data_IF_022162968537
#
_entry.id   IF_022162968537
#
_cell.length_a   1.000
_cell.length_b   1.000
_cell.length_c   1.000
_cell.angle_alpha   90.00
_cell.angle_beta   90.00
_cell.angle_gamma   90.00
#
_symmetry.space_group_name_H-M   'P 1'
#
loop_
_entity.id
_entity.type
_entity.pdbx_description
1 polymer ?
#
# COMPACT_ATOMS: atom_id res chain seq x y z
N UNK A 1 28.24 0.14 -6.32
CA UNK A 1 28.11 -1.40 -5.81
C UNK A 1 26.44 -1.81 -5.76
N UNK A 2 25.93 -1.37 -6.85
CA UNK A 2 24.19 -1.80 -6.59
C UNK A 2 23.81 -2.77 -6.88
N UNK A 3 23.23 -3.42 -5.94
CA UNK A 3 22.61 -5.03 -6.22
C UNK A 3 21.86 -4.95 -4.31
N UNK A 4 20.31 -4.44 -4.68
CA UNK A 4 19.59 -4.75 -3.85
C UNK A 4 18.36 -4.07 -3.96
N UNK A 5 17.46 -4.51 -5.09
CA UNK A 5 16.43 -3.96 -5.34
C UNK A 5 15.44 -4.49 -6.29
N UNK A 6 15.97 -6.13 -6.15
CA UNK A 6 15.03 -7.19 -7.20
C UNK A 6 13.82 -8.00 -6.67
N UNK A 7 14.36 -7.92 -5.27
CA UNK A 7 13.28 -8.91 -4.47
C UNK A 7 11.96 -8.79 -4.11
N UNK A 8 11.36 -7.25 -3.68
CA UNK A 8 10.53 -7.08 -3.32
C UNK A 8 9.46 -6.95 -4.41
N UNK A 9 9.90 -7.12 -6.09
CA UNK A 9 8.74 -7.02 -6.28
C UNK A 9 7.76 -7.78 -7.15
N UNK A 10 8.40 -9.20 -6.69
CA UNK A 10 7.86 -10.15 -7.97
C UNK A 10 6.82 -10.64 -6.91
N UNK A 11 6.96 -10.21 -5.76
CA UNK A 11 5.47 -10.65 -4.47
C UNK A 11 3.96 -10.22 -4.63
N UNK A 12 4.36 -8.60 -5.46
CA UNK A 12 3.33 -7.86 -5.39
C UNK A 12 2.57 -8.77 -6.76
N UNK A 13 3.11 -8.28 -8.15
CA UNK A 13 2.64 -9.13 -9.12
C UNK A 13 1.53 -10.16 -8.48
N UNK A 14 2.25 -11.50 -7.88
CA UNK A 14 1.52 -12.73 -7.80
C UNK A 14 0.34 -12.72 -6.70
N UNK A 15 0.27 -11.58 -5.70
CA UNK A 15 -0.28 -11.37 -4.81
C UNK A 15 -1.72 -10.93 -5.09
N UNK A 16 -1.65 -10.42 -6.69
CA UNK A 16 -3.11 -10.04 -7.79
C UNK A 16 -3.51 -11.05 -8.99
N UNK A 17 -2.29 -11.61 -9.06
CA UNK A 17 -2.79 -13.04 -10.35
C UNK A 17 -3.35 -13.85 -9.11
N UNK A 18 -4.46 -14.02 -7.84
CA UNK A 18 -5.25 -15.48 -7.53
C UNK A 18 -5.69 -15.90 -8.94
N UNK A 19 -4.94 -16.47 -9.45
CA UNK A 19 -5.20 -17.53 -10.69
C UNK A 19 -6.82 -17.38 -10.74
N UNK A 20 -7.26 -15.87 -11.57
CA UNK A 20 -8.11 -16.12 -11.91
C UNK A 20 -7.67 -17.28 -13.29
N UNK A 21 -7.80 -18.94 -13.54
CA UNK A 21 -7.92 -20.17 -14.26
C UNK A 21 -8.97 -18.80 -15.47
N UNK A 22 -7.91 -18.83 -16.58
CA UNK A 22 -8.94 -18.31 -17.76
C UNK A 22 -10.05 -19.86 -18.35
N UNK A 23 -10.86 -20.21 -17.13
CA UNK A 23 -11.24 -21.47 -17.92
C UNK A 23 -12.31 -20.70 -18.86
N UNK A 24 -11.79 -21.34 -19.64
CA UNK A 24 -12.45 -20.92 -21.18
C UNK A 24 -14.36 -22.13 -20.62
N UNK A 25 -15.01 -20.95 -20.30
CA UNK A 25 -16.26 -20.99 -19.97
C UNK A 25 -16.66 -21.24 -21.66
N UNK A 26 -17.10 -22.38 -22.13
CA UNK A 26 -17.39 -22.62 -23.45
C UNK A 26 -18.62 -22.38 -23.63
N UNK A 27 -18.45 -21.09 -23.70
CA UNK A 27 -20.19 -20.35 -24.52
C UNK A 27 -20.23 -20.67 -25.81
N UNK A 28 -20.88 -21.63 -26.33
CA UNK A 28 -21.11 -21.74 -27.55
C UNK A 28 -21.12 -20.55 -28.42
N UNK A 29 -20.62 -20.57 -29.44
CA UNK A 29 -20.14 -19.43 -30.47
C UNK A 29 -21.54 -19.27 -31.18
N UNK A 30 -21.36 -18.08 -31.80
CA UNK A 30 -22.87 -17.83 -32.53
C UNK A 30 -22.28 -17.75 -33.66
N UNK A 31 -22.97 -18.03 -34.96
CA UNK A 31 -22.70 -18.61 -36.02
C UNK A 31 -22.40 -17.19 -36.74
N UNK A 32 -21.06 -17.55 -37.51
CA UNK A 32 -20.54 -16.79 -38.23
C UNK A 32 -20.94 -15.23 -39.09
N UNK A 33 -19.71 -14.92 -38.99
CA UNK A 33 -19.54 -13.64 -39.62
C UNK A 33 -17.84 -13.77 -39.95
N UNK A 34 -17.56 -13.30 -41.43
CA UNK A 34 -16.48 -13.79 -42.21
C UNK A 34 -15.52 -12.78 -41.73
N UNK A 35 -14.90 -11.42 -41.16
CA UNK A 35 -14.49 -10.93 -40.29
C UNK A 35 -13.76 -11.11 -39.16
N UNK A 36 -14.64 -12.09 -38.23
CA UNK A 36 -14.55 -11.91 -36.62
C UNK A 36 -13.13 -12.82 -36.80
N UNK A 37 -12.33 -13.40 -37.81
CA UNK A 37 -11.37 -14.17 -37.58
C UNK A 37 -10.16 -13.33 -37.99
N UNK A 38 -9.96 -12.03 -37.81
CA UNK A 38 -8.90 -11.25 -38.46
C UNK A 38 -8.13 -10.81 -37.11
N UNK A 39 -6.71 -11.59 -36.65
CA UNK A 39 -6.27 -11.22 -35.36
C UNK A 39 -6.28 -12.25 -34.51
N UNK A 40 -7.45 -13.38 -34.48
CA UNK A 40 -7.97 -14.40 -33.59
C UNK A 40 -6.64 -15.06 -33.35
N UNK A 41 -5.67 -15.30 -34.26
CA UNK A 41 -4.88 -16.40 -34.13
C UNK A 41 -3.55 -15.56 -33.41
N UNK A 42 -3.32 -14.19 -33.62
CA UNK A 42 -1.82 -13.43 -32.70
C UNK A 42 -2.57 -13.28 -31.40
N UNK A 43 -4.33 -13.30 -31.36
CA UNK A 43 -4.32 -13.12 -29.56
C UNK A 43 -4.65 -14.28 -29.10
N UNK A 44 -5.06 -15.53 -29.94
CA UNK A 44 -4.54 -16.75 -28.84
C UNK A 44 -3.59 -17.00 -28.50
N UNK A 45 -2.16 -17.14 -29.46
CA UNK A 45 -0.83 -16.71 -28.98
C UNK A 45 -0.48 -15.51 -27.88
N UNK A 46 -0.89 -14.62 -28.01
CA UNK A 46 -0.76 -13.39 -27.20
C UNK A 46 -1.05 -14.39 -25.41
N UNK A 47 -2.88 -14.68 -25.88
CA UNK A 47 -2.91 -15.30 -24.51
C UNK A 47 -2.40 -16.45 -23.64
N UNK A 48 -1.63 -17.44 -24.45
CA UNK A 48 -0.60 -18.30 -23.97
C UNK A 48 0.64 -17.70 -23.48
N UNK A 49 1.31 -16.48 -24.52
CA UNK A 49 2.32 -15.71 -23.61
C UNK A 49 2.19 -15.20 -22.62
N UNK A 50 0.91 -14.39 -22.11
CA UNK A 50 0.51 -14.02 -21.12
C UNK A 50 0.56 -15.28 -19.99
N UNK A 51 0.19 -16.43 -20.35
CA UNK A 51 -0.40 -17.32 -19.05
C UNK A 51 1.27 -17.82 -18.84
N UNK A 52 2.02 -17.98 -20.14
CA UNK A 52 3.49 -17.82 -19.69
C UNK A 52 4.77 -17.05 -19.47
N UNK A 53 4.18 -15.61 -18.75
CA UNK A 53 4.52 -14.80 -18.30
C UNK A 53 5.87 -14.18 -19.19
N UNK A 54 5.38 -14.54 -20.28
CA UNK A 54 6.30 -14.15 -21.30
C UNK A 54 5.74 -12.51 -21.77
N UNK A 55 5.33 -11.69 -21.28
CA UNK A 55 4.89 -10.23 -21.38
C UNK A 55 4.71 -9.68 -22.77
N UNK A 56 6.67 -9.23 -22.70
CA UNK A 56 6.85 -8.58 -24.02
C UNK A 56 6.54 -9.05 -25.08
N UNK A 57 6.60 -10.72 -25.09
CA UNK A 57 5.42 -11.18 -26.61
C UNK A 57 4.77 -11.42 -26.70
N UNK A 58 3.62 -11.36 -25.58
CA UNK A 58 2.21 -11.28 -25.34
C UNK A 58 1.47 -9.72 -25.96
N UNK A 59 2.42 -8.76 -25.29
CA UNK A 59 2.19 -7.35 -25.94
C UNK A 59 2.73 -7.34 -27.66
N UNK A 60 3.46 -7.63 -27.76
CA UNK A 60 3.80 -7.89 -29.61
C UNK A 60 2.98 -8.68 -30.25
N UNK A 61 2.35 -9.66 -29.80
CA UNK A 61 1.15 -10.71 -30.32
C UNK A 61 -0.30 -9.97 -30.07
N UNK A 62 -0.60 -9.70 -29.58
CA UNK A 62 -1.95 -8.64 -29.22
C UNK A 62 -1.78 -7.14 -29.90
N UNK A 63 -0.33 -6.87 -30.02
CA UNK A 63 -0.80 -5.38 -31.01
C UNK A 63 -0.44 -5.96 -32.50
N UNK A 64 0.08 -7.23 -33.08
CA UNK A 64 -0.36 -7.75 -34.47
C UNK A 64 -1.96 -7.84 -34.65
N UNK A 65 -2.99 -8.45 -33.04
CA UNK A 65 -3.99 -8.45 -33.63
C UNK A 65 -4.67 -7.52 -33.46
N UNK A 66 -4.92 -6.54 -32.64
CA UNK A 66 -5.10 -5.55 -33.04
C UNK A 66 -4.72 -4.30 -34.61
N UNK A 67 -3.65 -4.30 -34.91
CA UNK A 67 -3.75 -3.96 -36.37
C UNK A 67 -4.55 -5.22 -37.22
N UNK A 68 -4.42 -6.17 -36.89
CA UNK A 68 -5.55 -6.67 -38.09
C UNK A 68 -7.06 -6.90 -37.61
N UNK A 69 -7.64 -6.40 -36.53
CA UNK A 69 -9.14 -5.89 -36.04
C UNK A 69 -9.04 -5.50 -34.63
N UNK A 70 -8.59 -3.78 -34.99
CA UNK A 70 -8.90 -2.98 -33.86
C UNK A 70 -10.12 -2.68 -33.12
N UNK A 71 -10.96 -3.40 -33.58
CA UNK A 71 -12.32 -3.39 -33.00
C UNK A 71 -12.78 -4.47 -31.96
N UNK A 72 -12.05 -5.03 -31.95
CA UNK A 72 -11.89 -6.09 -30.62
C UNK A 72 -11.57 -5.92 -29.50
N UNK A 73 -12.36 -5.51 -28.22
CA UNK A 73 -12.14 -5.02 -27.21
C UNK A 73 -11.11 -5.81 -26.26
N UNK A 74 -11.24 -7.66 -26.49
CA UNK A 74 -10.27 -8.21 -25.79
C UNK A 74 -9.44 -7.94 -26.25
N UNK A 75 -8.75 -7.53 -27.57
CA UNK A 75 -7.76 -7.75 -28.22
C UNK A 75 -6.62 -6.71 -26.96
N UNK A 76 -7.20 -5.34 -26.75
CA UNK A 76 -7.14 -4.34 -26.26
C UNK A 76 -7.19 -4.90 -24.55
N UNK A 77 -7.94 -5.28 -23.61
CA UNK A 77 -7.80 -6.06 -22.32
C UNK A 77 -6.54 -7.08 -23.04
N UNK A 78 -6.82 -7.78 -23.39
CA UNK A 78 -4.70 -8.86 -23.49
C UNK A 78 -3.81 -7.98 -23.21
N UNK A 79 -3.71 -6.99 -24.04
CA UNK A 79 -2.42 -5.98 -23.81
C UNK A 79 -2.23 -5.00 -22.82
N UNK A 80 -3.72 -4.22 -22.44
CA UNK A 80 -3.55 -3.76 -21.33
C UNK A 80 -3.00 -4.62 -19.77
N UNK A 81 -3.68 -6.14 -20.04
CA UNK A 81 -3.26 -7.06 -18.77
C UNK A 81 -1.26 -7.44 -18.75
N UNK A 82 -0.69 -7.27 -20.05
CA UNK A 82 0.35 -7.76 -20.59
C UNK A 82 1.33 -6.62 -19.92
N UNK A 83 0.47 -5.25 -20.43
CA UNK A 83 1.76 -4.46 -19.71
C UNK A 83 1.38 -3.83 -18.84
N UNK A 84 0.63 -4.12 -17.80
CA UNK A 84 0.01 -4.03 -16.17
C UNK A 84 1.01 -4.54 -15.68
N UNK A 85 1.30 -6.18 -16.20
CA UNK A 85 2.56 -7.05 -15.61
C UNK A 85 3.76 -6.95 -15.56
N UNK A 86 4.13 -5.76 -16.76
CA UNK A 86 4.97 -4.89 -17.09
C UNK A 86 5.43 -3.74 -16.47
N UNK A 87 4.61 -3.34 -15.65
CA UNK A 87 4.59 -1.97 -14.56
C UNK A 87 4.19 -0.90 -15.70
N UNK A 88 3.85 -1.12 -16.95
CA UNK A 88 3.75 0.11 -18.27
C UNK A 88 2.62 0.69 -17.47
N UNK A 89 2.40 1.21 -16.77
CA UNK A 89 0.81 1.33 -16.37
C UNK A 89 0.27 2.34 -17.09
N UNK A 90 0.75 3.59 -17.58
CA UNK A 90 0.24 4.46 -18.65
C UNK A 90 -0.21 3.87 -19.74
N UNK A 91 0.20 2.55 -20.71
CA UNK A 91 -0.45 2.24 -22.14
C UNK A 91 -1.14 1.04 -21.25
N UNK A 92 -0.77 0.16 -20.17
CA UNK A 92 -2.29 -0.37 -19.61
C UNK A 92 -3.40 0.22 -19.53
N UNK A 93 -3.36 1.60 -18.73
CA UNK A 93 -4.83 2.26 -18.73
C UNK A 93 -5.44 2.66 -19.73
N UNK A 94 -4.39 3.15 -21.05
CA UNK A 94 -5.33 3.10 -22.24
C UNK A 94 -5.65 2.02 -23.16
N UNK A 95 -5.17 0.59 -22.84
CA UNK A 95 -5.71 -0.11 -23.27
C UNK A 95 -7.02 -0.88 -23.12
N UNK A 96 -7.09 -0.65 -21.87
CA UNK A 96 -8.27 -0.47 -21.13
C UNK A 96 -9.32 0.37 -21.26
N UNK A 97 -8.96 1.69 -21.73
CA UNK A 97 -10.00 3.03 -21.56
C UNK A 97 -10.51 2.54 -23.34
N UNK A 98 -9.86 2.32 -24.52
CA UNK A 98 -9.97 1.91 -25.18
C UNK A 98 -10.95 0.38 -25.41
N UNK A 99 -10.75 -0.62 -24.34
CA UNK A 99 -11.43 -1.62 -24.41
C UNK A 99 -13.01 -1.11 -23.67
N UNK A 100 -13.00 -0.81 -22.83
CA UNK A 100 -14.56 0.40 -22.23
C UNK A 100 -15.08 1.14 -23.71
N UNK A 101 -14.64 1.98 -24.46
CA UNK A 101 -15.03 2.61 -25.09
C UNK A 101 -15.78 1.76 -26.12
N UNK A 102 -14.85 0.45 -26.44
CA UNK A 102 -15.28 -0.60 -27.69
C UNK A 102 -16.51 -1.70 -27.09
N UNK A 103 -16.60 -1.73 -25.67
CA UNK A 103 -17.50 -2.61 -24.88
C UNK A 103 -17.87 -2.00 -23.48
N UNK A 104 -18.89 -1.13 -23.50
CA UNK A 104 -18.94 -0.11 -21.58
C UNK A 104 -19.84 -1.56 -20.73
N UNK A 105 -19.96 -2.09 -21.55
CA UNK A 105 -20.21 -3.72 -20.72
C UNK A 105 -19.68 -4.68 -20.35
N UNK A 106 -18.69 -4.59 -20.60
CA UNK A 106 -17.51 -5.71 -20.50
C UNK A 106 -16.90 -5.20 -19.15
N UNK A 107 -17.14 -5.48 -17.97
CA UNK A 107 -16.97 -5.39 -16.56
C UNK A 107 -15.29 -5.71 -16.22
N UNK A 108 -14.44 -6.58 -17.39
CA UNK A 108 -12.78 -7.01 -17.07
C UNK A 108 -12.32 -5.78 -17.11
N UNK A 109 -12.60 -4.81 -18.50
CA UNK A 109 -11.63 -3.54 -18.68
C UNK A 109 -11.74 -2.88 -17.35
N UNK A 110 -13.36 -2.95 -16.82
CA UNK A 110 -13.13 -1.47 -15.53
C UNK A 110 -12.39 -1.85 -14.64
N UNK A 111 -12.26 -3.42 -13.94
CA UNK A 111 -11.35 -4.16 -13.40
C UNK A 111 -10.18 -3.81 -13.39
N UNK A 112 -9.67 -4.27 -14.41
CA UNK A 112 -8.31 -4.01 -15.10
C UNK A 112 -7.84 -2.51 -15.05
N UNK A 113 -8.57 -1.46 -15.56
CA UNK A 113 -8.06 -0.44 -15.24
C UNK A 113 -8.35 0.40 -13.86
N UNK A 114 -9.00 -0.52 -13.27
CA UNK A 114 -9.07 -0.13 -11.46
C UNK A 114 -7.96 -0.62 -10.68
N UNK A 115 -7.18 -1.86 -11.82
CA UNK A 115 -5.91 -1.96 -10.81
C UNK A 115 -4.65 -0.87 -11.01
N UNK A 116 -5.23 -0.60 -12.29
CA UNK A 116 -3.97 0.26 -12.66
C UNK A 116 -4.13 1.85 -11.77
N UNK A 117 -5.17 2.34 -11.44
CA UNK A 117 -5.94 3.59 -11.01
C UNK A 117 -5.17 2.88 -9.40
N UNK A 118 -5.02 1.63 -8.98
CA UNK A 118 -4.92 1.55 -7.71
C UNK A 118 -3.18 1.42 -7.16
N UNK A 119 -2.90 0.81 -8.41
CA UNK A 119 -1.25 1.01 -8.52
C UNK A 119 -0.76 2.19 -8.84
N UNK A 120 -1.14 3.60 -9.41
CA UNK A 120 -0.90 4.72 -9.78
C UNK A 120 -1.69 5.71 -8.20
N UNK A 121 -2.27 4.95 -7.09
CA UNK A 121 -2.93 5.81 -6.07
C UNK A 121 -4.09 6.46 -6.27
N UNK A 122 -4.73 6.29 -7.05
CA UNK A 122 -5.19 7.32 -7.88
C UNK A 122 -6.71 6.46 -7.49
N UNK A 123 -7.17 6.74 -6.24
CA UNK A 123 -8.41 5.73 -5.71
C UNK A 123 -9.57 6.07 -6.02
N UNK A 124 -9.71 7.74 -6.56
CA UNK A 124 -11.19 7.86 -6.08
C UNK A 124 -11.65 7.25 -7.84
N UNK A 125 -10.69 7.26 -9.13
CA UNK A 125 -10.94 6.59 -10.17
C UNK A 125 -11.14 5.16 -10.31
N UNK A 126 -10.20 4.62 -9.44
CA UNK A 126 -10.46 3.44 -9.31
C UNK A 126 -11.92 2.77 -8.51
N UNK A 127 -12.19 3.56 -7.26
CA UNK A 127 -13.28 3.41 -7.05
C UNK A 127 -14.84 3.69 -8.11
N UNK A 128 -14.76 4.98 -9.15
CA UNK A 128 -15.23 4.85 -9.96
C UNK A 128 -15.64 3.54 -10.86
N UNK A 129 -14.34 3.37 -11.03
CA UNK A 129 -14.14 1.70 -12.67
C UNK A 129 -15.27 0.50 -11.51
N UNK A 130 -14.64 0.43 -10.11
CA UNK A 130 -15.35 -0.59 -9.30
C UNK A 130 -16.88 -0.87 -9.41
N UNK A 131 -17.17 0.37 -9.25
CA UNK A 131 -18.92 0.67 -9.07
C UNK A 131 -19.21 0.37 -10.25
N UNK A 132 -18.61 0.91 -11.37
CA UNK A 132 -18.84 0.35 -12.79
C UNK A 132 -18.81 -1.29 -12.99
N UNK A 133 -18.45 -1.79 -12.37
CA UNK A 133 -17.75 -3.26 -12.60
C UNK A 133 -18.76 -4.13 -11.97
N UNK A 134 -19.04 -3.50 -11.03
CA UNK A 134 -20.09 -3.76 -9.80
C UNK A 134 -21.65 -3.35 -10.52
N UNK A 135 -22.62 -2.57 -11.11
CA UNK A 135 -23.01 -1.80 -12.00
C UNK A 135 -23.62 -3.29 -12.70
N UNK A 136 -22.81 -3.65 -13.45
CA UNK A 136 -22.25 -4.63 -14.92
C UNK A 136 -22.48 -6.05 -13.92
N UNK A 137 -21.92 -6.63 -12.60
CA UNK A 137 -22.05 -7.82 -12.29
C UNK A 137 -21.63 -7.35 -10.39
N UNK A 138 -23.25 -7.42 -10.03
CA UNK A 138 -22.86 -7.21 -8.77
C UNK A 138 -22.34 -7.66 -7.55
N UNK A 139 -21.67 -9.01 -7.76
CA UNK A 139 -21.41 -10.42 -7.24
C UNK A 139 -20.02 -10.82 -7.40
N UNK A 140 -19.37 -10.09 -8.54
CA UNK A 140 -17.92 -10.26 -8.84
C UNK A 140 -16.70 -10.04 -7.77
N UNK A 141 -16.22 -10.94 -7.00
CA UNK A 141 -15.38 -10.74 -5.71
C UNK A 141 -14.12 -10.05 -6.44
N UNK A 142 -13.68 -10.15 -7.60
CA UNK A 142 -12.16 -8.94 -7.76
C UNK A 142 -12.91 -7.47 -7.61
N UNK A 143 -14.06 -7.30 -8.52
CA UNK A 143 -14.44 -6.31 -8.05
C UNK A 143 -15.02 -5.22 -6.62
N UNK A 144 -15.45 -6.01 -5.41
CA UNK A 144 -15.87 -6.21 -4.37
C UNK A 144 -14.53 -5.98 -3.85
N UNK A 145 -13.36 -6.76 -3.93
CA UNK A 145 -12.32 -6.28 -3.27
C UNK A 145 -11.64 -4.76 -3.89
N UNK A 146 -11.59 -5.26 -4.96
CA UNK A 146 -10.72 -3.68 -6.06
C UNK A 146 -11.23 -2.49 -4.99
N UNK A 147 -12.77 -2.05 -4.85
CA UNK A 147 -13.57 -1.31 -4.23
C UNK A 147 -12.84 -1.16 -3.09
N UNK A 148 -12.85 -1.74 -2.07
CA UNK A 148 -12.59 -2.43 -0.72
C UNK A 148 -10.94 -1.52 -0.62
N UNK A 149 -10.23 -1.99 -1.54
CA UNK A 149 -9.03 -1.55 -1.78
C UNK A 149 -8.72 0.34 -2.14
N UNK A 150 -9.96 0.89 -2.93
CA UNK A 150 -9.66 2.25 -3.25
C UNK A 150 -10.53 3.02 -2.27
N UNK A 151 -11.37 2.29 -1.54
CA UNK A 151 -11.99 2.56 -0.07
C UNK A 151 -11.39 3.23 0.95
N UNK A 152 -10.04 1.92 1.04
CA UNK A 152 -9.08 2.02 1.95
C UNK A 152 -8.10 3.04 1.72
N UNK A 153 -7.57 3.17 1.10
CA UNK A 153 -6.90 4.49 0.32
C UNK A 153 -7.28 5.66 0.22
N UNK A 154 -8.56 5.47 0.26
CA UNK A 154 -9.73 6.65 0.59
C UNK A 154 -9.84 7.11 1.86
N UNK A 155 -9.18 6.34 3.03
CA UNK A 155 -9.85 6.24 4.66
C UNK A 155 -10.92 5.79 4.83
N UNK A 156 -11.85 5.77 3.49
CA UNK A 156 -13.15 5.02 3.99
C UNK A 156 -13.37 3.75 4.73
N UNK A 157 -12.72 3.52 5.87
CA UNK A 157 -13.07 2.47 6.68
C UNK A 157 -13.69 1.42 6.77
N UNK A 158 -15.35 2.00 6.82
CA UNK A 158 -16.48 1.11 7.33
C UNK A 158 -16.68 0.45 6.00
N UNK A 159 -16.56 1.33 4.73
CA UNK A 159 -16.75 0.67 4.09
C UNK A 159 -15.76 -0.45 3.25
N UNK A 160 -14.65 -0.25 3.49
CA UNK A 160 -13.70 -1.33 2.89
C UNK A 160 -14.02 -2.60 4.16
N UNK A 161 -14.57 -2.13 5.25
CA UNK A 161 -14.24 -3.34 6.16
C UNK A 161 -15.71 -4.41 5.42
N UNK A 162 -16.70 -3.40 4.89
CA UNK A 162 -18.08 -4.09 4.60
C UNK A 162 -17.19 -4.77 2.97
N UNK A 163 -17.11 -4.38 2.23
CA UNK A 163 -16.34 -4.96 1.19
C UNK A 163 -15.57 -6.07 1.37
N UNK A 164 -14.61 -6.23 2.22
CA UNK A 164 -13.52 -6.85 2.79
C UNK A 164 -14.14 -8.17 3.34
N UNK A 165 -15.36 -8.19 4.11
CA UNK A 165 -16.33 -9.14 4.54
C UNK A 165 -16.93 -9.86 3.93
N UNK A 166 -17.50 -9.26 2.91
CA UNK A 166 -18.61 -9.79 1.91
C UNK A 166 -17.64 -10.76 1.15
N UNK A 167 -15.93 -9.92 0.07
CA UNK A 167 -15.37 -11.06 -0.35
C UNK A 167 -14.75 -12.00 0.70
N UNK A 168 -14.49 -11.70 2.28
CA UNK A 168 -14.57 -13.26 2.94
C UNK A 168 -15.38 -13.96 3.34
N UNK A 169 -16.68 -13.94 3.38
CA UNK A 169 -17.89 -14.72 2.93
C UNK A 169 -17.91 -15.32 1.83
N UNK A 170 -17.58 -15.16 0.49
CA UNK A 170 -17.67 -15.56 -0.55
C UNK A 170 -16.48 -16.36 -0.48
N UNK A 171 -14.66 -15.86 -0.35
CA UNK A 171 -13.91 -16.80 -0.66
C UNK A 171 -12.84 -16.71 0.35
N UNK A 172 -13.57 -17.10 1.73
CA UNK A 172 -12.88 -17.93 3.75
C UNK A 172 -10.86 -17.65 2.97
N UNK A 173 -10.87 -18.41 1.93
CA UNK A 173 -9.47 -18.40 1.92
C UNK A 173 -8.38 -17.60 1.40
N UNK A 174 -8.95 -16.44 0.71
CA UNK A 174 -8.15 -15.06 0.72
C UNK A 174 -7.88 -14.60 2.13
N UNK A 175 -6.51 -14.95 2.47
CA UNK A 175 -5.90 -14.65 3.42
C UNK A 175 -5.65 -13.13 3.40
N UNK A 176 -5.04 -12.69 2.14
CA UNK A 176 -4.37 -11.04 1.45
C UNK A 176 -6.11 -9.98 2.21
N UNK A 177 -7.07 -10.94 2.16
CA UNK A 177 -8.56 -9.69 2.16
C UNK A 177 -8.61 -9.67 3.69
N UNK A 178 -8.35 -10.72 4.71
CA UNK A 178 -8.44 -10.29 6.38
C UNK A 178 -6.85 -9.80 6.16
N UNK A 179 -6.01 -9.30 5.95
CA UNK A 179 -5.03 -8.54 6.21
C UNK A 179 -5.32 -7.41 5.71
N UNK A 180 -6.26 -7.03 5.02
CA UNK A 180 -6.73 -5.80 4.46
C UNK A 180 -7.95 -5.18 4.87
N UNK A 181 -8.61 -6.53 5.62
CA UNK A 181 -9.70 -5.82 6.29
C UNK A 181 -9.16 -5.23 7.61
N UNK A 182 -8.10 -6.07 8.36
CA UNK A 182 -7.42 -5.41 9.56
C UNK A 182 -6.74 -4.40 9.46
N UNK A 183 -6.24 -3.89 8.38
CA UNK A 183 -5.68 -2.20 8.18
C UNK A 183 -6.85 -2.07 8.26
N UNK A 184 -8.12 -1.70 7.48
CA UNK A 184 -9.01 -0.96 8.19
C UNK A 184 -9.80 -1.07 9.41
N UNK A 185 -9.68 -1.43 9.67
CA UNK A 185 -9.96 -2.03 11.23
C UNK A 185 -9.38 -1.11 12.38
N UNK A 186 -8.01 -1.03 11.99
CA UNK A 186 -6.61 -0.47 12.59
C UNK A 186 -6.86 0.90 12.59
N UNK A 187 -7.69 1.26 10.91
CA UNK A 187 -7.50 2.46 10.65
C UNK A 187 -8.88 3.47 11.71
N UNK A 188 -10.39 2.64 11.55
CA UNK A 188 -10.99 3.04 12.84
C UNK A 188 -10.60 2.76 14.04
N UNK A 189 -9.47 2.33 14.91
CA UNK A 189 -8.91 1.30 15.75
C UNK A 189 -10.21 1.14 16.72
N UNK A 190 -10.41 -0.01 15.79
CA UNK A 190 -11.04 -1.15 16.36
C UNK A 190 -10.19 -2.07 16.10
N UNK A 191 -9.36 -2.18 17.51
CA UNK A 191 -7.83 -3.01 17.53
C UNK A 191 -8.07 -4.19 17.99
N UNK A 192 -9.22 -4.58 18.53
CA UNK A 192 -9.79 -5.79 19.18
C UNK A 192 -9.87 -6.98 17.58
N UNK A 193 -10.46 -6.34 16.85
CA UNK A 193 -10.74 -6.91 15.06
C UNK A 193 -10.07 -6.54 14.58
N UNK A 194 -8.85 -5.93 14.40
CA UNK A 194 -7.59 -6.17 13.30
C UNK A 194 -6.45 -7.10 14.39
N UNK A 195 -6.55 -7.41 16.06
CA UNK A 195 -5.95 -8.63 16.20
C UNK A 195 -6.65 -9.74 15.56
N UNK A 196 -7.95 -9.90 15.96
CA UNK A 196 -8.71 -11.28 15.33
C UNK A 196 -8.08 -11.82 14.05
N UNK A 197 -8.39 -10.91 13.10
CA UNK A 197 -7.69 -11.20 11.98
C UNK A 197 -6.34 -11.51 11.52
N UNK A 198 -5.28 -10.63 12.65
CA UNK A 198 -3.99 -11.45 12.32
C UNK A 198 -4.28 -12.26 12.83
N UNK A 199 -4.82 -12.76 14.13
CA UNK A 199 -4.96 -14.25 15.06
C UNK A 199 -4.70 -15.08 13.56
N UNK A 200 -5.79 -14.74 13.06
CA UNK A 200 -6.17 -16.18 12.25
C UNK A 200 -5.52 -16.02 11.12
N UNK A 201 -4.62 -14.96 10.42
CA UNK A 201 -3.48 -14.82 9.41
C UNK A 201 -2.40 -16.13 10.44
N UNK A 202 -2.51 -15.99 11.32
CA UNK A 202 -0.87 -16.44 12.17
C UNK A 202 -1.07 -18.05 12.52
N UNK A 203 -2.79 -18.53 12.79
CA UNK A 203 -3.34 -19.64 12.61
C UNK A 203 -2.91 -20.60 11.62
N UNK A 204 -3.12 -19.79 10.55
CA UNK A 204 -2.93 -19.97 9.30
C UNK A 204 -1.59 -20.29 8.58
N UNK A 205 -0.72 -19.24 9.12
CA UNK A 205 0.71 -19.69 8.85
C UNK A 205 1.22 -18.80 10.22
N UNK A 206 1.92 -19.36 11.28
CA UNK A 206 2.40 -19.44 12.42
C UNK A 206 3.98 -18.18 11.85
N UNK A 207 4.70 -18.53 11.19
CA UNK A 207 5.81 -18.12 10.65
C UNK A 207 5.65 -17.02 9.48
N UNK A 208 4.35 -16.07 9.48
CA UNK A 208 4.15 -15.00 8.94
C UNK A 208 4.27 -13.56 9.38
N UNK A 209 5.86 -13.36 9.37
CA UNK A 209 6.57 -12.03 9.93
C UNK A 209 5.63 -11.01 9.95
N UNK A 210 5.11 -10.50 8.81
CA UNK A 210 4.07 -9.61 8.06
C UNK A 210 2.99 -9.54 9.63
N UNK A 211 2.33 -10.62 9.40
CA UNK A 211 1.64 -10.47 10.36
C UNK A 211 1.54 -10.40 11.90
N UNK A 212 2.74 -10.91 12.13
CA UNK A 212 3.24 -10.97 13.89
C UNK A 212 3.51 -9.51 13.72
N UNK A 213 4.52 -8.53 12.84
CA UNK A 213 4.93 -7.31 12.96
C UNK A 213 3.49 -6.80 13.55
N UNK A 214 2.49 -6.76 12.60
CA UNK A 214 1.17 -6.20 12.49
C UNK A 214 0.30 -6.21 13.82
N UNK A 215 0.45 -7.33 14.14
CA UNK A 215 0.02 -8.00 15.21
C UNK A 215 0.33 -6.88 16.44
N UNK A 216 1.63 -7.30 16.69
CA UNK A 216 2.38 -6.66 17.59
C UNK A 216 2.59 -4.82 17.74
N UNK A 217 2.09 -4.46 16.56
CA UNK A 217 2.12 -2.95 16.16
C UNK A 217 0.89 -2.65 16.98
N UNK A 218 -0.16 -3.51 16.16
CA UNK A 218 -1.81 -3.02 16.81
C UNK A 218 -1.38 -3.61 18.82
N UNK A 219 -1.26 -4.03 19.20
CA UNK A 219 -0.93 -4.34 20.45
C UNK A 219 -0.26 -3.14 21.01
N UNK A 220 0.61 -2.55 20.80
CA UNK A 220 1.21 -1.46 21.09
C UNK A 220 0.71 -0.31 20.88
N UNK A 221 -0.22 0.12 20.09
CA UNK A 221 -0.96 1.27 19.97
C UNK A 221 -2.16 1.21 20.88
N UNK A 222 -2.30 -0.28 21.55
CA UNK A 222 -3.01 -0.02 23.10
C UNK A 222 -2.74 -0.25 24.05
N UNK A 223 -1.42 0.17 23.92
CA UNK A 223 -0.71 0.21 25.35
C UNK A 223 -0.17 -1.40 25.82
N UNK A 224 -0.86 -2.37 24.92
CA UNK A 224 -0.58 -3.93 25.47
C UNK A 224 1.30 -4.07 24.85
N UNK A 225 1.55 -3.76 25.14
CA UNK A 225 3.35 -3.85 25.38
C UNK A 225 4.04 -5.42 25.61
N UNK A 226 2.87 -5.82 26.86
CA UNK A 226 3.85 -7.50 27.24
C UNK A 226 3.32 -8.18 26.39
N UNK A 227 2.03 -8.46 25.14
CA UNK A 227 1.96 -8.84 24.34
C UNK A 227 2.46 -8.63 23.14
N UNK A 228 3.08 -7.24 22.79
CA UNK A 228 3.04 -6.77 21.51
C UNK A 228 4.83 -7.24 21.55
N UNK A 229 5.87 -7.50 22.56
CA UNK A 229 7.34 -7.71 22.14
C UNK A 229 7.13 -9.05 22.17
N UNK A 230 6.37 -10.60 22.33
CA UNK A 230 6.63 -11.70 21.72
C UNK A 230 6.28 -11.55 20.24
N UNK A 231 5.66 -11.04 19.72
CA UNK A 231 5.34 -10.91 18.49
C UNK A 231 6.53 -10.21 17.61
N UNK A 232 6.82 -9.02 17.86
CA UNK A 232 8.19 -8.99 17.13
C UNK A 232 9.22 -9.48 17.39
N UNK A 233 9.65 -10.55 18.41
CA UNK A 233 10.77 -11.31 18.94
C UNK A 233 10.68 -12.42 18.35
N UNK A 234 9.18 -12.97 18.08
CA UNK A 234 8.93 -13.96 16.74
C UNK A 234 9.91 -13.52 15.52
N UNK A 235 9.37 -12.36 14.76
CA UNK A 235 9.02 -11.61 13.65
C UNK A 235 10.50 -11.90 13.33
N UNK A 236 11.39 -11.31 14.49
CA UNK A 236 13.00 -10.88 14.45
C UNK A 236 13.65 -12.23 14.27
N UNK A 237 13.28 -12.87 14.99
CA UNK A 237 13.62 -14.61 14.86
C UNK A 237 13.74 -15.03 13.76
N UNK A 238 12.30 -14.85 12.68
CA UNK A 238 12.59 -15.55 11.09
C UNK A 238 13.06 -14.49 10.44
N UNK A 239 13.62 -13.08 10.86
CA UNK A 239 13.67 -12.57 9.44
C UNK A 239 14.54 -11.11 10.47
N UNK A 240 15.84 -11.62 11.07
CA UNK A 240 16.78 -10.77 11.86
C UNK A 240 17.42 -9.27 11.09
N UNK A 241 16.95 -9.00 10.02
CA UNK A 241 17.30 -7.76 9.42
C UNK A 241 16.24 -6.73 8.95
N UNK A 242 14.99 -6.74 9.26
CA UNK A 242 14.16 -6.43 10.04
C UNK A 242 14.48 -5.05 10.76
N UNK A 243 14.89 -3.99 9.92
CA UNK A 243 15.53 -2.87 11.05
C UNK A 243 14.13 -1.81 11.52
N UNK A 244 13.18 -1.98 11.03
CA UNK A 244 11.80 -1.50 11.57
C UNK A 244 11.50 -1.95 11.81
N UNK A 245 11.11 -3.26 12.33
CA UNK A 245 10.61 -4.55 13.26
C UNK A 245 11.28 -4.43 14.73
N UNK A 246 12.79 -4.09 14.15
CA UNK A 246 13.75 -3.99 15.64
C UNK A 246 13.32 -2.47 16.19
N UNK A 247 13.46 -1.56 15.47
CA UNK A 247 13.24 -0.68 15.96
C UNK A 247 11.81 -0.39 16.84
N UNK A 248 10.70 -1.01 16.66
CA UNK A 248 9.18 -1.02 16.90
C UNK A 248 9.67 -1.96 18.76
N UNK A 249 10.37 -2.76 18.45
CA UNK A 249 10.53 -3.98 19.59
C UNK A 249 11.30 -2.64 20.49
N UNK A 250 12.64 -2.09 20.33
CA UNK A 250 13.12 -1.39 21.13
C UNK A 250 12.21 -0.28 22.01
N UNK A 251 11.93 0.44 20.88
CA UNK A 251 10.67 1.40 21.13
C UNK A 251 9.67 0.82 22.63
N UNK A 252 9.05 -0.37 22.43
CA UNK A 252 8.11 -0.91 22.86
C UNK A 252 8.56 -1.81 24.07
N UNK A 253 9.85 -2.10 24.01
CA UNK A 253 10.39 -2.37 24.83
C UNK A 253 10.63 -1.46 26.78
N UNK A 254 11.28 -0.44 25.55
CA UNK A 254 11.38 1.21 26.34
C UNK A 254 10.21 1.50 26.94
N UNK A 255 8.85 1.52 26.27
CA UNK A 255 7.16 2.36 27.10
C UNK A 255 6.86 0.73 28.36
N UNK A 256 7.39 -0.48 27.86
CA UNK A 256 7.34 -1.71 28.78
C UNK A 256 7.77 -1.09 29.81
N UNK A 257 9.05 -0.95 30.10
CA UNK A 257 10.32 -1.11 31.15
C UNK A 257 9.52 0.62 32.10
N UNK A 258 9.47 1.80 31.29
CA UNK A 258 8.71 3.10 31.59
C UNK A 258 7.39 2.96 32.53
N UNK A 259 6.85 2.06 32.17
CA UNK A 259 5.32 1.82 32.86
C UNK A 259 5.28 0.79 33.84
N UNK A 260 6.40 -0.24 33.89
CA UNK A 260 6.91 -0.87 35.23
C UNK A 260 7.66 -0.62 36.33
N UNK A 261 8.37 0.92 36.28
CA UNK A 261 9.24 1.33 36.75
C UNK A 261 8.61 1.91 38.07
N UNK A 262 9.08 1.96 39.31
CA UNK A 262 8.26 2.67 40.45
C UNK A 262 8.33 3.65 40.26
N UNK A 263 6.89 4.52 40.66
CA UNK A 263 6.55 5.72 40.85
C UNK A 263 8.31 6.44 41.53
N UNK A 264 8.53 7.22 41.37
CA UNK A 264 9.73 8.42 40.95
C UNK A 264 9.62 8.49 42.87
N UNK A 265 10.35 7.83 44.04
CA UNK A 265 10.60 7.71 45.49
C UNK A 265 10.78 9.31 45.07
N UNK A 266 9.46 10.14 46.02
CA UNK A 266 9.91 11.27 47.02
C UNK A 266 11.16 11.17 48.16
N UNK A 267 11.96 11.01 47.76
CA UNK A 267 12.99 11.50 49.22
C UNK A 267 12.56 12.62 50.16
N UNK A 268 11.72 12.53 50.55
CA UNK A 268 11.71 13.27 51.73
C UNK A 268 12.61 13.24 52.08
N UNK A 269 13.38 14.06 52.09
CA UNK A 269 15.03 14.71 52.69
C UNK A 269 14.15 15.00 54.02
N UNK A 270 14.45 14.70 54.88
CA UNK A 270 14.22 15.86 56.20
C UNK A 270 15.47 16.65 56.06
N UNK A 271 14.73 18.01 56.04
CA UNK A 271 15.58 19.27 55.63
C UNK A 271 16.74 18.81 57.47
N UNK A 272 17.74 19.38 57.88
CA UNK A 272 18.31 19.95 58.75
C UNK A 272 18.21 21.19 58.22
N UNK A 273 18.12 22.26 59.34
CA UNK A 273 18.05 23.24 58.90
C UNK A 273 18.87 24.17 58.84
N UNK A 274 18.80 25.25 57.92
CA UNK A 274 19.75 26.30 57.39
C UNK A 274 20.63 26.65 56.36
N UNK A 275 20.21 26.80 55.35
CA UNK A 275 20.69 27.31 54.24
C UNK A 275 20.02 28.69 53.96
N UNK A 276 20.76 29.66 54.00
CA UNK A 276 19.63 31.05 53.04
C UNK A 276 19.38 31.08 51.50
N UNK A 277 18.35 31.16 51.50
CA UNK A 277 18.03 31.08 50.18
C UNK A 277 19.04 31.98 48.98
N UNK A 278 19.63 31.21 48.39
CA UNK A 278 20.59 32.11 47.16
C UNK A 278 19.06 32.52 46.10
N UNK A 279 19.25 33.72 45.55
CA UNK A 279 18.45 33.64 44.64
C UNK A 279 18.79 33.00 43.22
N UNK A 280 17.55 32.48 42.96
CA UNK A 280 18.11 31.65 41.56
C UNK A 280 18.15 32.40 40.62
N UNK A 281 19.45 31.55 39.67
CA UNK A 281 19.99 32.43 38.59
C UNK A 281 18.79 32.66 37.36
N UNK A 282 19.15 33.68 36.77
CA UNK A 282 18.09 34.12 35.80
C UNK A 282 18.03 33.26 34.96
N UNK A 283 18.64 32.28 34.66
CA UNK A 283 18.43 31.42 33.32
C UNK A 283 17.50 30.67 33.59
N UNK A 284 17.19 29.88 35.27
CA UNK A 284 16.03 29.05 35.99
C UNK A 284 14.73 29.86 35.63
N UNK A 285 14.89 30.65 35.26
CA UNK A 285 13.24 31.34 35.05
C UNK A 285 12.88 31.30 33.67
N UNK A 286 13.84 31.08 32.73
CA UNK A 286 13.35 31.10 31.31
C UNK A 286 12.58 29.66 31.00
N UNK A 287 11.25 29.55 30.17
CA UNK A 287 10.60 28.66 29.93
C UNK A 287 11.42 28.10 28.71
N UNK A 288 12.04 26.70 28.92
CA UNK A 288 11.95 26.15 27.53
C UNK A 288 11.68 26.05 26.41
N UNK A 289 10.49 26.38 26.61
CA UNK A 289 10.03 26.88 24.75
C UNK A 289 10.69 27.81 24.25
N UNK A 290 10.88 29.26 24.95
CA UNK A 290 11.38 30.13 24.18
C UNK A 290 12.76 30.44 23.87
N UNK A 291 13.89 29.16 24.76
CA UNK A 291 14.97 29.36 24.34
C UNK A 291 14.48 28.05 22.79
N UNK A 292 13.50 27.14 22.32
CA UNK A 292 13.80 26.52 21.24
C UNK A 292 13.02 27.71 20.29
N UNK A 293 12.06 28.66 20.60
CA UNK A 293 11.78 29.95 19.58
C UNK A 293 13.02 30.68 19.30
N UNK A 294 13.37 30.81 20.21
CA UNK A 294 15.13 31.23 19.98
C UNK A 294 16.00 30.93 18.61
N UNK A 295 16.45 29.58 18.98
CA UNK A 295 16.74 28.78 18.38
C UNK A 295 16.54 28.91 16.89
N UNK A 296 15.43 28.54 16.75
CA UNK A 296 14.40 28.63 15.12
C UNK A 296 14.27 30.11 14.52
N UNK A 297 14.47 31.45 15.70
CA UNK A 297 14.27 32.50 14.91
C UNK A 297 15.75 32.68 14.24
N UNK A 298 17.13 32.36 15.15
CA UNK A 298 18.05 32.44 14.58
C UNK A 298 18.82 31.40 14.05
N UNK A 299 18.51 30.62 13.29
CA UNK A 299 18.08 29.42 12.13
C UNK A 299 17.66 30.14 10.66
N UNK A 300 16.24 30.36 11.24
CA UNK A 300 15.88 31.24 10.43
C UNK A 300 16.34 32.34 9.48
N UNK A 301 16.76 33.65 10.37
CA UNK A 301 18.00 34.72 10.30
C UNK A 301 19.11 34.12 9.78
N UNK A 302 19.75 33.24 9.82
CA UNK A 302 20.80 32.18 9.06
C UNK A 302 20.60 31.65 7.65
N UNK A 303 19.60 31.75 7.54
CA UNK A 303 18.89 31.11 6.26
C UNK A 303 18.44 32.23 5.08
N UNK A 304 17.91 33.41 5.44
CA UNK A 304 17.78 34.25 4.93
C UNK A 304 19.21 35.18 4.70
N UNK A 305 20.39 35.66 5.53
CA UNK A 305 21.41 35.75 5.97
C UNK A 305 22.43 34.91 4.30
N UNK A 306 21.96 34.12 4.36
CA UNK A 306 22.65 33.30 3.27
C UNK A 306 22.05 33.25 1.83
N UNK A 307 20.66 33.44 1.67
CA UNK A 307 20.03 33.37 0.67
C UNK A 307 20.56 34.77 -0.39
N UNK A 308 20.82 36.26 1.02
CA UNK A 308 21.11 37.65 0.36
C UNK A 308 22.43 37.60 -0.06
N UNK A 309 23.15 36.82 0.58
CA UNK A 309 24.71 36.60 0.46
C UNK A 309 25.09 35.90 -1.24
N UNK A 310 24.10 34.84 -0.95
CA UNK A 310 24.04 34.14 -2.68
C UNK A 310 23.49 34.92 -3.66
N UNK A 311 22.50 35.51 -3.44
CA UNK A 311 22.10 36.48 -4.91
C UNK A 311 23.01 37.73 -5.07
N UNK A 312 23.95 37.91 -3.77
CA UNK A 312 24.69 39.24 -4.39
C UNK A 312 26.19 38.27 -5.13
N UNK A 313 26.15 37.34 -5.08
CA UNK A 313 27.71 36.80 -5.34
C UNK A 313 27.25 36.11 -7.49
N UNK A 314 26.05 35.89 -7.47
CA UNK A 314 25.39 35.89 -8.91
C UNK A 314 25.10 37.14 -9.55
N UNK A 315 25.24 38.36 -8.99
CA UNK A 315 25.22 39.84 -9.20
C UNK A 315 26.30 40.04 -9.96
N UNK A 316 27.49 39.94 -8.97
CA UNK A 316 28.67 40.14 -9.68
C UNK A 316 29.57 39.21 -10.55
N UNK A 317 28.93 37.88 -10.82
CA UNK A 317 29.04 37.20 -12.05
C UNK A 317 28.86 37.64 -13.81
N UNK A 318 27.53 38.27 -13.53
CA UNK A 318 26.95 38.97 -14.89
C UNK A 318 27.94 40.48 -15.28
N UNK A 319 29.13 41.13 -13.85
CA UNK A 319 29.59 42.45 -14.87
C UNK A 319 30.96 42.06 -15.37
N UNK A 320 31.36 41.09 -15.37
CA UNK A 320 32.45 40.67 -16.45
C UNK A 320 32.32 39.39 -17.32
N UNK A 321 32.09 39.44 -18.37
CA UNK A 321 32.07 39.33 -19.26
C UNK A 321 31.57 40.61 -20.48
#
# INVERSE_FOLDING_TARGET
MMITSRITISLVAACFFGTASFASTKEKAPAKEKSAGAGTSEYTKGIQLLDSQQYDQAVTEFTKAILANGKQPAFYEGRGFANFALQRYPEAGDDFSKAIELSPKDMRAFVGRAQVFLQQKNYQQALADTEKALEIKPNEIAAIKLRGFAELGLSQWDKAIADFTNAIQKKPDDLQTYDRRALAYRGLKNFDAAIADYTFLLEKNANDTEALTKRGYTYSLMGQYEKAVPDYEAALKLNPQDSDTFSRLQWTQGQLKAKNAPPPTTTTTTAAPTATPEKPSLISQINPLYILIGIVALIVIAAIVRLITRGKVEEKSHIIR
#
